data_IF_065316629850
#
_entry.id   IF_065316629850
#
_cell.length_a   1.000
_cell.length_b   1.000
_cell.length_c   1.000
_cell.angle_alpha   90.00
_cell.angle_beta   90.00
_cell.angle_gamma   90.00
#
_symmetry.space_group_name_H-M   'P 1'
#
loop_
_entity.id
_entity.type
_entity.pdbx_description
1 polymer ?
#
# COMPACT_ATOMS: atom_id res chain seq x y z
N UNK A 1 23.78 1.63 28.25
CA UNK A 1 23.55 2.11 27.46
C UNK A 1 22.08 2.53 27.05
N UNK A 2 21.30 3.37 27.29
CA UNK A 2 20.07 3.48 26.89
C UNK A 2 19.16 3.33 25.72
N UNK A 3 19.07 2.20 25.97
CA UNK A 3 17.94 1.26 25.08
C UNK A 3 17.11 2.98 24.90
N UNK A 4 16.74 2.97 23.59
CA UNK A 4 15.73 4.13 23.19
C UNK A 4 14.97 3.60 23.17
N UNK A 5 13.93 3.28 23.98
CA UNK A 5 12.61 2.59 24.25
C UNK A 5 11.55 3.67 23.79
N UNK A 6 10.60 3.67 22.73
CA UNK A 6 9.86 4.00 22.27
C UNK A 6 8.94 4.32 23.17
N UNK A 7 8.13 5.80 23.20
CA UNK A 7 7.43 6.04 24.14
C UNK A 7 5.84 5.41 23.61
N UNK A 8 5.25 5.06 24.07
CA UNK A 8 3.66 4.20 23.29
C UNK A 8 2.76 5.22 24.28
N UNK A 9 1.62 5.54 23.24
CA UNK A 9 0.02 6.11 23.67
C UNK A 9 -0.16 4.89 25.01
N UNK A 10 -1.08 5.31 26.08
CA UNK A 10 -1.40 4.46 27.00
C UNK A 10 -2.32 3.19 26.65
N UNK A 11 -3.23 3.29 25.83
CA UNK A 11 -4.50 2.53 25.06
C UNK A 11 -3.26 1.37 24.40
N UNK A 12 -2.61 2.15 23.57
CA UNK A 12 -1.29 1.28 22.42
C UNK A 12 -0.39 0.18 23.31
N UNK A 13 0.04 0.47 24.59
CA UNK A 13 0.63 -0.03 25.49
C UNK A 13 -0.25 -1.43 26.20
N UNK A 14 -1.76 -0.73 26.94
CA UNK A 14 -2.34 -1.75 27.48
C UNK A 14 -3.01 -2.70 26.53
N UNK A 15 -3.16 -2.44 24.86
CA UNK A 15 -3.43 -3.49 23.91
C UNK A 15 -2.08 -4.30 23.75
N UNK A 16 -1.01 -3.63 23.77
CA UNK A 16 0.58 -5.06 23.52
C UNK A 16 0.89 -5.53 24.85
N UNK A 17 0.30 -5.14 26.20
CA UNK A 17 1.10 -5.84 26.98
C UNK A 17 2.20 -6.60 27.74
N UNK A 18 2.92 -5.17 26.81
CA UNK A 18 4.68 -5.26 26.72
C UNK A 18 5.06 -6.97 25.80
N UNK A 19 4.27 -7.06 24.82
CA UNK A 19 5.03 -7.83 23.36
C UNK A 19 5.87 -7.31 22.94
N UNK A 20 6.69 -7.87 22.18
CA UNK A 20 8.05 -7.64 21.62
C UNK A 20 7.51 -6.80 20.72
N UNK A 21 8.40 -5.51 20.00
CA UNK A 21 8.48 -5.07 18.80
C UNK A 21 9.60 -5.06 17.86
N UNK A 22 9.45 -5.63 17.23
CA UNK A 22 10.40 -5.89 15.71
C UNK A 22 10.68 -5.06 14.80
N UNK A 23 11.27 -4.52 14.69
CA UNK A 23 11.17 -3.26 13.70
C UNK A 23 11.28 -4.02 12.45
N UNK A 24 10.63 -3.43 11.31
CA UNK A 24 10.50 -4.09 10.00
C UNK A 24 11.56 -2.89 9.81
N UNK A 25 12.62 -2.83 8.72
CA UNK A 25 13.53 -2.03 8.08
C UNK A 25 13.12 -2.58 6.57
N UNK A 26 12.53 -2.95 6.20
CA UNK A 26 12.51 -2.86 4.29
C UNK A 26 11.55 -1.82 4.02
N UNK A 27 12.14 -1.86 3.01
CA UNK A 27 11.19 -0.67 2.03
C UNK A 27 11.11 1.01 2.55
N UNK A 28 11.76 1.59 3.78
CA UNK A 28 11.60 2.41 4.38
C UNK A 28 11.90 3.70 3.36
N UNK A 29 10.79 4.22 3.07
CA UNK A 29 11.56 5.48 1.82
C UNK A 29 10.59 6.94 2.95
N UNK A 30 9.37 6.52 3.73
CA UNK A 30 8.24 7.44 4.17
C UNK A 30 9.36 8.41 5.55
N UNK A 31 9.68 7.42 5.96
CA UNK A 31 10.92 8.17 6.95
C UNK A 31 9.31 7.86 8.53
N UNK A 32 9.00 6.78 8.19
CA UNK A 32 7.62 6.39 9.45
C UNK A 32 8.89 5.23 10.27
N UNK A 33 8.02 4.74 11.37
CA UNK A 33 8.75 3.47 12.13
C UNK A 33 7.51 2.52 12.09
N UNK A 34 8.17 1.41 11.20
CA UNK A 34 7.27 0.09 11.22
C UNK A 34 7.60 -1.05 12.04
N UNK A 35 6.62 -1.42 12.79
CA UNK A 35 6.92 -2.76 14.17
C UNK A 35 5.79 -3.82 13.89
N UNK A 36 6.34 -5.11 13.89
CA UNK A 36 5.87 -5.73 13.52
C UNK A 36 5.80 -6.47 15.13
N UNK A 37 4.21 -7.17 15.78
CA UNK A 37 4.25 -7.72 16.85
C UNK A 37 3.55 -8.90 17.18
N UNK A 38 4.60 -9.73 16.97
CA UNK A 38 4.16 -11.09 16.71
C UNK A 38 3.76 -11.35 14.96
N UNK A 39 2.72 -12.54 14.18
CA UNK A 39 2.40 -12.52 13.65
C UNK A 39 0.90 -12.13 13.20
N UNK A 40 0.50 -11.03 14.12
CA UNK A 40 -0.50 -10.78 14.53
C UNK A 40 -0.80 -9.28 14.42
N UNK A 41 -0.31 -8.32 14.51
CA UNK A 41 -0.02 -6.56 14.47
C UNK A 41 0.97 -6.37 13.87
N UNK A 42 0.93 -5.26 13.27
CA UNK A 42 1.74 -3.84 12.61
C UNK A 42 1.29 -3.08 13.19
N UNK A 43 2.53 -2.39 13.80
CA UNK A 43 2.43 -0.52 14.42
C UNK A 43 3.36 0.41 13.65
N UNK A 44 2.86 1.52 13.14
CA UNK A 44 3.38 2.31 12.56
C UNK A 44 3.26 3.09 13.64
N UNK A 45 3.79 4.19 12.87
CA UNK A 45 4.34 5.26 13.39
C UNK A 45 4.93 6.23 13.11
N UNK A 46 4.30 7.84 13.02
CA UNK A 46 4.76 8.92 12.23
C UNK A 46 4.64 10.03 13.01
N UNK A 47 5.67 10.61 11.82
CA UNK A 47 5.22 12.50 12.37
C UNK A 47 4.24 12.92 11.53
N UNK A 48 3.69 12.62 10.28
CA UNK A 48 3.12 12.52 9.30
C UNK A 48 1.58 12.58 9.89
N UNK A 49 1.21 12.99 10.91
CA UNK A 49 -0.27 12.59 11.58
C UNK A 49 -1.62 12.42 10.28
N UNK A 50 -1.30 13.59 9.78
CA UNK A 50 -2.46 13.29 8.92
C UNK A 50 -2.51 12.58 7.73
N UNK A 51 -1.62 11.98 6.97
CA UNK A 51 -1.18 10.79 6.14
C UNK A 51 -1.61 10.05 7.16
N UNK A 52 -0.67 9.36 7.83
CA UNK A 52 -1.47 8.23 8.42
C UNK A 52 -2.59 8.13 8.64
N UNK A 53 -2.65 9.35 9.58
CA UNK A 53 -4.72 9.37 9.71
C UNK A 53 -5.82 8.77 8.53
N UNK A 54 -5.27 9.46 7.40
CA UNK A 54 -5.63 9.13 6.07
C UNK A 54 -5.72 7.29 5.41
N UNK A 55 -4.65 6.86 5.81
CA UNK A 55 -4.40 5.47 5.53
C UNK A 55 -5.61 4.94 6.36
N UNK A 56 -5.64 5.33 7.87
CA UNK A 56 -6.59 4.25 8.74
C UNK A 56 -7.95 4.25 8.18
N UNK A 57 -8.04 5.97 8.01
CA UNK A 57 -10.05 5.83 7.38
C UNK A 57 -9.45 5.22 5.93
N UNK A 58 -8.73 4.81 4.85
CA UNK A 58 -8.73 4.10 3.71
C UNK A 58 -8.70 2.65 4.04
N UNK A 59 -8.49 2.22 5.12
CA UNK A 59 -8.28 0.78 5.47
C UNK A 59 -9.86 0.34 6.12
N UNK A 60 -10.47 1.50 6.39
CA UNK A 60 -11.53 1.26 7.75
C UNK A 60 -12.54 1.10 6.12
N UNK A 61 -12.22 2.31 5.71
CA UNK A 61 -13.60 2.16 4.16
C UNK A 61 -13.19 0.77 3.38
N UNK A 62 -11.80 0.43 3.12
CA UNK A 62 -12.15 -0.82 2.10
C UNK A 62 -11.89 -2.23 2.89
N UNK A 63 -12.11 -2.30 4.32
CA UNK A 63 -12.31 -3.57 4.85
C UNK A 63 -13.47 -3.80 4.29
N UNK A 64 -13.60 -5.15 4.44
CA UNK A 64 -14.43 -6.04 3.51
C UNK A 64 -14.85 -5.37 2.21
N UNK A 65 -14.11 -4.75 1.22
CA UNK A 65 -13.84 -4.71 0.09
C UNK A 65 -13.07 -5.57 -0.74
N UNK A 66 -12.04 -4.76 -0.06
CA UNK A 66 -10.44 -5.50 -0.34
C UNK A 66 -9.87 -6.30 0.69
N UNK A 67 -8.67 -7.52 -0.24
CA UNK A 67 -8.04 -7.73 1.03
C UNK A 67 -7.21 -6.29 1.95
N UNK A 68 -7.31 -5.71 2.98
CA UNK A 68 -6.39 -4.32 3.99
C UNK A 68 -5.82 -4.92 5.30
N UNK A 69 -5.33 -4.58 5.90
CA UNK A 69 -5.15 -4.77 7.05
C UNK A 69 -6.25 -3.74 8.34
N UNK A 70 -6.96 -4.78 9.01
CA UNK A 70 -8.14 -3.72 10.07
C UNK A 70 -7.43 -3.29 11.14
N UNK A 71 -7.84 -1.87 11.18
CA UNK A 71 -7.81 -0.89 12.32
C UNK A 71 -7.71 -1.63 13.81
N UNK A 72 -7.00 -1.69 14.28
CA UNK A 72 -7.12 -2.32 15.89
C UNK A 72 -7.35 -0.75 16.48
N UNK A 73 -6.01 -0.14 16.25
CA UNK A 73 -6.36 1.02 17.67
C UNK A 73 -5.32 2.23 16.74
N UNK A 74 -6.23 3.63 16.84
CA UNK A 74 -5.12 4.70 16.08
C UNK A 74 -5.02 5.79 17.28
N UNK A 75 -3.82 6.00 17.63
CA UNK A 75 -3.93 7.33 18.89
C UNK A 75 -2.86 8.40 18.09
N UNK A 76 -2.79 9.45 18.17
CA UNK A 76 -2.31 10.85 18.18
C UNK A 76 -1.57 11.70 19.30
N UNK A 77 -0.39 11.49 19.76
CA UNK A 77 0.17 12.06 20.99
C UNK A 77 1.71 12.78 20.16
N UNK A 78 1.72 14.15 21.11
CA UNK A 78 3.02 14.43 20.88
C UNK A 78 3.58 14.83 19.56
N UNK A 79 2.74 14.83 18.76
CA UNK A 79 2.77 15.53 17.61
C UNK A 79 3.23 14.21 16.43
N UNK A 80 2.95 13.04 17.00
CA UNK A 80 3.37 11.47 16.01
C UNK A 80 1.63 10.39 16.10
N UNK A 81 1.59 10.18 15.17
CA UNK A 81 0.47 9.34 15.16
C UNK A 81 0.81 7.90 14.72
N UNK A 82 0.00 6.71 15.96
CA UNK A 82 -0.01 5.40 16.26
C UNK A 82 -0.62 4.42 15.53
N UNK A 83 -0.92 3.69 14.45
CA UNK A 83 -1.25 2.92 14.07
C UNK A 83 -0.73 1.86 14.28
N UNK A 84 -1.70 1.10 15.25
CA UNK A 84 -2.13 -0.73 15.33
C UNK A 84 -3.01 -0.68 14.45
N UNK A 85 -2.92 -2.31 13.36
CA UNK A 85 -3.38 -2.72 12.66
C UNK A 85 -3.50 -4.52 12.53
N UNK A 86 -3.96 -5.15 11.91
CA UNK A 86 -3.75 -6.48 11.77
C UNK A 86 -2.65 -6.29 10.48
N UNK A 87 -1.56 -7.51 10.82
CA UNK A 87 -0.65 -8.30 10.09
C UNK A 87 -1.51 -8.83 9.05
N UNK A 88 -1.10 -8.49 7.46
CA UNK A 88 -0.88 -8.89 6.64
C UNK A 88 -0.59 -10.35 6.39
N UNK A 89 -0.91 -11.24 5.96
CA UNK A 89 -0.05 -12.62 5.54
C UNK A 89 0.05 -12.34 3.79
N UNK A 90 1.42 -12.73 3.80
CA UNK A 90 2.12 -12.96 2.16
C UNK A 90 3.36 -12.42 2.05
N UNK A 91 4.25 -12.10 0.82
CA UNK A 91 4.68 -11.56 0.67
C UNK A 91 4.70 -10.65 -0.44
N UNK A 92 5.28 -9.19 -0.77
CA UNK A 92 5.08 -8.43 -1.69
C UNK A 92 5.77 -8.55 -3.26
N UNK A 93 4.80 -8.27 -4.37
CA UNK A 93 5.56 -8.43 -5.44
C UNK A 93 7.15 -8.18 -6.07
N UNK A 94 7.61 -7.54 -4.84
CA UNK A 94 9.11 -7.18 -5.29
C UNK A 94 9.95 -8.40 -5.25
N UNK A 95 9.58 -8.98 -4.49
CA UNK A 95 10.88 -10.44 -3.91
C UNK A 95 11.26 -10.86 -4.85
N UNK A 96 12.10 -11.46 -5.20
CA UNK A 96 12.89 -12.17 -6.20
C UNK A 96 12.08 -12.83 -6.67
N UNK A 97 11.49 -14.00 -6.10
CA UNK A 97 10.54 -15.44 -6.24
C UNK A 97 9.71 -14.65 -7.52
N UNK A 98 8.98 -13.13 -7.57
CA UNK A 98 7.80 -12.95 -8.37
C UNK A 98 8.66 -12.23 -9.52
N UNK A 99 9.86 -12.11 -9.39
CA UNK A 99 10.46 -11.12 -10.38
C UNK A 99 10.91 -12.03 -11.33
N UNK A 100 11.36 -13.38 -11.12
CA UNK A 100 11.62 -14.50 -11.70
C UNK A 100 10.88 -15.13 -12.49
N UNK A 101 9.49 -14.62 -12.30
CA UNK A 101 8.40 -15.38 -13.60
C UNK A 101 7.72 -13.98 -13.78
N UNK A 102 7.91 -12.93 -14.83
CA UNK A 102 7.37 -12.12 -15.38
C UNK A 102 6.30 -11.93 -16.00
N UNK A 103 5.82 -13.56 -16.25
CA UNK A 103 4.71 -13.49 -17.00
C UNK A 103 3.52 -13.45 -15.43
N UNK A 104 3.77 -14.58 -14.42
CA UNK A 104 3.19 -14.51 -13.71
C UNK A 104 2.92 -13.43 -12.66
N UNK A 105 4.00 -12.58 -12.92
CA UNK A 105 3.74 -11.24 -12.30
C UNK A 105 3.34 -10.41 -12.85
N UNK A 106 3.02 -9.95 -14.36
CA UNK A 106 2.03 -9.35 -14.89
C UNK A 106 0.49 -9.71 -14.61
N UNK A 107 0.77 -11.34 -14.68
CA UNK A 107 -1.26 -11.87 -13.93
C UNK A 107 -1.54 -11.73 -13.06
N UNK A 108 -0.45 -11.55 -12.05
CA UNK A 108 -0.72 -11.27 -10.40
C UNK A 108 -1.24 -9.34 -10.35
N UNK A 109 -0.51 -8.72 -11.42
CA UNK A 109 -0.66 -6.79 -11.24
C UNK A 109 -2.13 -6.54 -11.36
N UNK A 110 -2.25 -7.60 -12.79
CA UNK A 110 -3.88 -7.75 -13.40
C UNK A 110 -5.04 -7.76 -13.18
N UNK A 111 -4.82 -8.81 -12.30
CA UNK A 111 -5.63 -9.46 -11.05
C UNK A 111 -5.99 -8.59 -10.12
N UNK A 112 -4.72 -7.89 -9.16
CA UNK A 112 -4.72 -6.44 -8.15
C UNK A 112 -5.52 -5.74 -8.71
N UNK A 113 -5.10 -4.92 -9.52
CA UNK A 113 -5.86 -3.80 -10.53
C UNK A 113 -7.06 -4.04 -10.46
N UNK A 114 -7.51 -4.99 -10.79
CA UNK A 114 -9.13 -5.54 -11.25
C UNK A 114 -9.83 -5.58 -10.43
N UNK A 115 -9.34 -5.81 -9.30
CA UNK A 115 -9.59 -6.29 -7.81
C UNK A 115 -9.93 -4.25 -7.06
N UNK A 116 -9.09 -3.70 -7.15
CA UNK A 116 -8.95 -2.34 -7.00
C UNK A 116 -9.90 -1.66 -7.49
N UNK A 117 -10.21 -1.85 -8.94
CA UNK A 117 -11.02 -0.90 -10.01
C UNK A 117 -12.23 -1.33 -9.70
N UNK A 118 -12.54 -2.09 -9.14
CA UNK A 118 -13.93 -2.87 -8.78
C UNK A 118 -14.47 -2.33 -7.88
N UNK A 119 -13.84 -1.67 -7.08
CA UNK A 119 -14.46 -0.77 -5.56
C UNK A 119 -15.32 0.29 -6.29
N UNK A 120 -16.73 0.35 -5.50
CA UNK A 120 -17.64 1.12 -5.89
C UNK A 120 -16.82 2.78 -5.67
N UNK A 121 -16.70 3.77 -6.11
CA UNK A 121 -15.83 4.92 -5.61
C UNK A 121 -17.55 5.64 -5.03
N UNK A 122 -18.51 5.60 -5.15
CA UNK A 122 -19.64 6.24 -4.89
C UNK A 122 -19.71 6.37 -3.31
N UNK A 123 -19.02 5.63 -2.77
CA UNK A 123 -19.39 5.77 -0.86
C UNK A 123 -17.98 5.85 -0.90
N UNK A 124 -17.25 6.40 -1.47
CA UNK A 124 -15.39 6.88 -1.27
C UNK A 124 -15.52 8.05 -0.39
N UNK A 125 -14.93 7.86 1.07
CA UNK A 125 -14.99 9.49 1.58
C UNK A 125 -14.01 10.27 1.06
N UNK A 126 -12.79 9.63 0.47
CA UNK A 126 -12.01 10.80 0.11
C UNK A 126 -11.56 11.06 -1.49
N UNK A 127 -11.05 11.94 -2.07
CA UNK A 127 -10.85 12.15 -3.18
C UNK A 127 -9.49 11.95 -3.28
N UNK A 128 -8.66 11.42 -4.07
CA UNK A 128 -7.26 11.73 -4.14
C UNK A 128 -6.66 13.02 -4.72
N UNK A 129 -5.80 13.62 -3.71
CA UNK A 129 -5.35 15.67 -3.56
C UNK A 129 -4.54 15.33 -5.31
N UNK A 130 -3.98 13.83 -6.02
CA UNK A 130 -3.64 14.53 -6.75
C UNK A 130 -3.26 14.39 -8.48
N UNK A 131 -4.37 13.54 -8.40
CA UNK A 131 -4.84 13.13 -9.74
C UNK A 131 -6.80 13.53 -9.16
N UNK A 132 -7.77 13.65 -10.68
CA UNK A 132 -9.15 14.14 -10.75
C UNK A 132 -9.50 12.72 -11.50
N UNK A 133 -10.52 12.45 -11.39
CA UNK A 133 -11.56 11.51 -12.36
C UNK A 133 -12.69 10.86 -11.39
N UNK A 134 -13.20 9.59 -11.83
CA UNK A 134 -14.20 8.92 -11.12
C UNK A 134 -14.32 7.21 -10.87
N UNK A 135 -12.84 6.78 -11.02
CA UNK A 135 -12.43 5.23 -10.57
C UNK A 135 -12.32 5.72 -9.12
N UNK A 136 -12.29 4.66 -8.24
CA UNK A 136 -11.55 4.21 -7.08
C UNK A 136 -10.10 3.87 -6.69
N UNK A 137 -9.06 4.43 -6.69
CA UNK A 137 -7.60 4.08 -6.77
C UNK A 137 -6.72 3.95 -5.75
N UNK A 138 -5.65 3.39 -5.92
CA UNK A 138 -4.38 3.06 -4.38
C UNK A 138 -3.85 4.25 -4.23
N UNK A 139 -3.69 5.14 -5.53
CA UNK A 139 -3.11 5.80 -5.98
C UNK A 139 -1.34 6.05 -5.32
N UNK A 140 -0.86 4.82 -5.06
CA UNK A 140 0.85 4.42 -4.89
C UNK A 140 0.66 3.06 -5.49
N UNK A 141 -0.10 1.95 -6.41
CA UNK A 141 -0.02 1.04 -6.73
C UNK A 141 0.93 0.54 -7.46
N UNK A 142 2.20 0.49 -6.37
CA UNK A 142 3.37 -0.40 -6.93
C UNK A 142 3.77 -1.47 -6.33
N UNK A 143 4.84 -2.38 -6.95
CA UNK A 143 4.62 -3.96 -6.48
C UNK A 143 5.11 -4.36 -4.93
N UNK A 144 5.74 -2.85 -4.24
CA UNK A 144 5.84 -3.38 -2.89
C UNK A 144 4.81 -3.45 -1.81
N UNK A 145 3.48 -2.86 -2.52
CA UNK A 145 2.57 -2.61 -1.80
C UNK A 145 1.14 -3.55 -1.91
N UNK A 146 1.60 -4.56 -2.50
CA UNK A 146 0.43 -5.45 -3.22
C UNK A 146 1.43 -6.97 -2.71
N UNK A 147 0.48 -7.48 -1.65
CA UNK A 147 1.15 -8.78 -1.32
C UNK A 147 0.17 -10.04 -1.89
N UNK A 148 1.01 -10.90 -1.68
CA UNK A 148 0.75 -12.37 -2.43
C UNK A 148 0.77 -13.38 -1.78
N UNK A 149 0.20 -14.19 -1.54
CA UNK A 149 -0.04 -15.50 -0.89
C UNK A 149 -0.70 -16.66 -1.60
N UNK A 150 0.47 -17.91 -1.99
CA UNK A 150 -0.59 -18.87 -2.41
C UNK A 150 -1.31 -18.70 -3.54
N UNK A 151 -0.68 -17.94 -4.37
CA UNK A 151 -0.49 -17.83 -5.79
C UNK A 151 -1.70 -16.56 -6.10
N UNK A 152 -2.42 -16.06 -4.83
CA UNK A 152 -2.97 -15.15 -4.71
C UNK A 152 -2.97 -13.62 -3.75
N UNK A 153 -3.39 -12.74 -4.82
CA UNK A 153 -3.77 -11.70 -4.17
C UNK A 153 -4.21 -11.44 -2.66
N UNK A 154 -3.13 -11.12 -1.63
CA UNK A 154 -3.71 -11.36 -0.44
C UNK A 154 -3.40 -9.86 0.61
N UNK A 155 -3.27 -9.10 -0.13
CA UNK A 155 -2.97 -7.83 0.52
C UNK A 155 -2.83 -6.57 -0.11
N UNK A 156 -3.53 -5.47 0.33
CA UNK A 156 -3.13 -4.05 -0.02
C UNK A 156 -2.52 -3.76 1.18
N UNK A 157 -1.11 -2.56 0.62
CA UNK A 157 -0.56 -1.88 1.88
C UNK A 157 -0.35 -0.54 2.05
N UNK A 158 -0.51 0.72 2.37
CA UNK A 158 -0.09 1.51 2.07
C UNK A 158 -1.18 2.88 1.58
N UNK A 159 -2.31 2.49 1.74
CA UNK A 159 -3.38 2.98 1.35
C UNK A 159 -3.34 4.65 1.18
N UNK A 160 -2.80 5.17 2.03
CA UNK A 160 -2.93 6.79 2.28
C UNK A 160 -3.11 7.54 1.20
N UNK A 161 -2.49 7.46 0.07
CA UNK A 161 -2.97 7.89 -1.38
C UNK A 161 -4.02 6.98 -2.03
N UNK A 162 -4.90 6.80 -1.40
CA UNK A 162 -6.20 6.20 -1.76
C UNK A 162 -7.18 7.10 -1.80
N UNK A 163 -8.40 6.81 -2.69
CA UNK A 163 -9.30 7.84 -2.69
C UNK A 163 -9.83 7.89 -4.51
N UNK A 164 -10.71 9.02 -4.63
CA UNK A 164 -11.50 8.90 -6.27
C UNK A 164 -10.09 9.71 -6.77
N UNK A 165 -9.91 9.14 -7.98
CA UNK A 165 -9.13 9.65 -9.09
C UNK A 165 -8.81 8.93 -10.32
N UNK A 166 -8.13 9.45 -11.15
CA UNK A 166 -7.78 9.08 -12.56
C UNK A 166 -7.33 7.33 -12.38
N UNK A 167 -7.80 6.28 -12.89
CA UNK A 167 -7.20 5.09 -12.79
C UNK A 167 -6.12 5.12 -13.33
N UNK A 168 -5.85 6.14 -14.73
CA UNK A 168 -4.42 6.23 -14.69
C UNK A 168 -3.06 6.31 -13.69
N UNK A 169 -3.39 6.83 -12.95
CA UNK A 169 -2.72 7.33 -11.67
C UNK A 169 -1.71 5.26 -11.00
N UNK A 170 -2.64 4.39 -11.10
CA UNK A 170 -2.35 3.69 -10.86
C UNK A 170 -1.56 3.13 -11.59
N UNK A 171 -2.22 2.55 -13.38
CA UNK A 171 -1.44 2.69 -13.98
C UNK A 171 -0.01 2.89 -14.17
N UNK A 172 0.01 4.38 -14.39
CA UNK A 172 1.53 5.05 -14.32
C UNK A 172 2.61 4.55 -13.32
N UNK A 173 2.17 4.06 -12.12
CA UNK A 173 2.32 3.56 -10.85
C UNK A 173 3.00 2.06 -11.37
N UNK A 174 1.92 1.71 -11.71
CA UNK A 174 2.26 -0.28 -11.92
C UNK A 174 3.23 -0.57 -12.96
N UNK A 175 3.29 0.37 -14.15
CA UNK A 175 4.08 0.12 -15.01
C UNK A 175 5.36 0.82 -14.79
N UNK A 176 5.74 1.77 -14.05
CA UNK A 176 6.69 2.41 -13.50
C UNK A 176 7.39 0.96 -12.49
N UNK A 177 6.58 0.96 -11.67
CA UNK A 177 6.84 0.46 -10.53
C UNK A 177 7.87 -1.08 -11.23
N UNK A 178 6.96 -1.97 -12.12
CA UNK A 178 7.36 -2.99 -13.08
C UNK A 178 8.78 -2.78 -13.53
N UNK A 179 8.79 -2.08 -14.60
CA UNK A 179 10.14 -1.77 -15.40
C UNK A 179 11.38 -1.52 -14.24
N UNK A 180 11.11 -1.00 -13.46
CA UNK A 180 12.10 -0.55 -12.04
C UNK A 180 12.40 -1.91 -11.61
N UNK A 181 11.79 -2.63 -11.05
CA UNK A 181 11.79 -3.80 -10.79
C UNK A 181 12.88 -4.84 -10.83
N UNK A 182 12.00 -5.03 -12.52
CA UNK A 182 12.52 -5.80 -13.43
C UNK A 182 13.73 -5.32 -14.06
N UNK A 183 14.16 -4.13 -14.22
CA UNK A 183 14.97 -3.20 -15.27
C UNK A 183 14.88 -3.11 -16.34
N UNK A 184 13.90 -3.02 -17.34
CA UNK A 184 13.33 -3.30 -18.41
C UNK A 184 12.02 -3.15 -18.85
N UNK A 185 11.54 -2.62 -19.67
CA UNK A 185 10.06 -2.37 -20.16
C UNK A 185 9.67 -3.31 -20.88
N UNK A 186 10.37 -4.19 -21.33
CA UNK A 186 10.01 -5.48 -22.55
C UNK A 186 8.30 -6.19 -21.82
N UNK A 187 8.31 -5.73 -20.90
CA UNK A 187 6.74 -6.46 -20.49
C UNK A 187 5.28 -5.45 -20.07
N UNK A 188 5.81 -4.30 -20.46
CA UNK A 188 4.95 -2.55 -20.20
C UNK A 188 3.88 -3.57 -21.60
N UNK A 189 4.13 -4.29 -22.70
CA UNK A 189 3.30 -4.48 -23.56
C UNK A 189 2.21 -5.50 -23.22
N UNK A 190 2.81 -6.86 -22.33
CA UNK A 190 2.09 -7.76 -21.81
C UNK A 190 1.56 -6.84 -20.84
N UNK A 191 1.52 -6.10 -19.75
CA UNK A 191 0.43 -5.81 -18.71
C UNK A 191 -0.32 -4.95 -19.89
N UNK A 192 -0.10 -4.34 -20.43
CA UNK A 192 -1.06 -2.96 -21.17
C UNK A 192 -2.27 -4.36 -21.79
N UNK A 193 -1.88 -5.19 -22.67
CA UNK A 193 -2.53 -6.42 -23.08
C UNK A 193 -3.59 -6.66 -22.03
N UNK A 194 -2.96 -7.37 -20.99
CA UNK A 194 -3.31 -7.97 -19.39
C UNK A 194 -5.03 -7.33 -18.95
N UNK A 195 -4.19 -5.62 -18.99
CA UNK A 195 -5.51 -4.70 -18.46
C UNK A 195 -6.25 -4.33 -19.36
N UNK A 196 -5.98 -4.74 -21.08
CA UNK A 196 -7.09 -4.00 -21.94
C UNK A 196 -7.58 -2.77 -22.10
N UNK A 197 -5.81 -1.86 -22.20
CA UNK A 197 -5.54 -1.03 -22.12
C UNK A 197 -4.65 -0.71 -23.07
N UNK A 198 -4.50 0.95 -24.10
CA UNK A 198 -3.59 1.27 -24.72
C UNK A 198 -2.78 2.40 -23.86
N UNK A 199 -1.68 2.58 -23.72
CA UNK A 199 -0.36 2.96 -23.31
C UNK A 199 -0.64 5.00 -23.62
N UNK A 200 -1.13 5.58 -22.50
CA UNK A 200 -1.31 6.95 -22.84
C UNK A 200 0.27 7.33 -22.10
N UNK A 201 1.23 8.12 -22.86
CA UNK A 201 1.91 8.29 -22.69
C UNK A 201 1.93 10.02 -21.80
N UNK A 202 0.97 10.88 -22.17
CA UNK A 202 1.29 12.04 -21.45
C UNK A 202 0.96 11.66 -20.03
N UNK A 203 -0.26 11.07 -19.99
CA UNK A 203 -0.44 10.54 -17.86
C UNK A 203 0.58 9.78 -17.33
N UNK A 204 1.20 8.90 -18.26
CA UNK A 204 2.30 7.99 -17.87
C UNK A 204 3.17 9.07 -17.14
N UNK A 205 3.84 9.98 -18.07
CA UNK A 205 5.18 10.85 -17.65
C UNK A 205 4.68 12.35 -16.54
N UNK A 206 3.21 12.62 -16.61
CA UNK A 206 2.28 13.34 -15.44
C UNK A 206 2.28 12.24 -14.16
N UNK A 207 1.93 11.53 -14.11
CA UNK A 207 2.14 10.60 -12.79
C UNK A 207 3.29 10.03 -12.30
N UNK A 208 4.34 9.69 -13.10
CA UNK A 208 5.35 9.51 -12.62
C UNK A 208 6.68 10.25 -12.49
N UNK A 209 5.86 11.58 -12.50
CA UNK A 209 7.14 13.27 -11.77
C UNK A 209 6.35 13.32 -10.90
N UNK A 210 5.67 12.95 -10.06
CA UNK A 210 5.29 13.07 -8.68
C UNK A 210 6.00 12.81 -7.58
N UNK A 211 6.62 12.22 -8.05
CA UNK A 211 8.13 11.48 -6.83
C UNK A 211 8.44 12.86 -5.91
#
# INVERSE_FOLDING_TARGET
MMENRISLPPAIEERLAGRELVEITENHVSGDLVYGVGDEYILKISEQVERLKREQIMNDFLTGRLPVSQTVLFESEAGKAFYLKTMLQGENLAKRKYLSDPQELVRLLARAMGMIHSVDPGSCPVKNPDSEGDCFIHGDFCLPNILVKDGKVSGFIDTEAAGIGDPWMDYAWCIWSLEYNLGTDQYTGLLLDALGIEFDREKYERYTSLN
#
